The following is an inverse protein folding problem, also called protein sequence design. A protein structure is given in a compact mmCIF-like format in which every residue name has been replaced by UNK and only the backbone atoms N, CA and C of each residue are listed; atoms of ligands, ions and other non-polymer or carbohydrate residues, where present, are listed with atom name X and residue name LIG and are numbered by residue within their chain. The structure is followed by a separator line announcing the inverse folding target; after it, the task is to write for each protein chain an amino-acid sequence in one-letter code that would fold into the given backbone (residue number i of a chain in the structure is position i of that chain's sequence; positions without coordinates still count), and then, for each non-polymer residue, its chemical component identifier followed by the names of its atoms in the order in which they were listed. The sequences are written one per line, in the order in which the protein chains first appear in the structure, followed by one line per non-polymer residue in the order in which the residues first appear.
data_IF_571933749787
#
_entry.id   IF_571933749787
#
_cell.length_a   1.000
_cell.length_b   1.000
_cell.length_c   1.000
_cell.angle_alpha   90.00
_cell.angle_beta   90.00
_cell.angle_gamma   90.00
#
_symmetry.space_group_name_H-M   'P 1'
#
loop_
_entity.id
_entity.type
_entity.pdbx_description
1 polymer ?
#
# COMPACT_ATOMS: atom_id res chain seq x y z
N UNK A 1 29.96 2.57 34.73
CA UNK A 1 28.86 2.33 33.46
C UNK A 1 29.24 3.08 32.91
N UNK A 2 29.97 2.76 31.34
CA UNK A 2 29.71 3.37 30.30
C UNK A 2 28.23 3.66 29.92
N UNK A 3 27.86 5.00 29.81
CA UNK A 3 26.72 5.93 29.31
C UNK A 3 26.26 5.09 28.06
N UNK A 4 25.58 4.99 27.49
CA UNK A 4 24.76 4.31 26.08
C UNK A 4 24.72 5.33 24.71
N UNK A 5 25.50 6.34 25.18
CA UNK A 5 25.33 7.94 24.14
C UNK A 5 25.09 7.73 22.78
N UNK A 6 25.77 6.97 22.23
CA UNK A 6 25.99 6.58 20.96
C UNK A 6 24.87 5.72 20.53
N UNK A 7 24.27 5.13 21.43
CA UNK A 7 22.88 4.82 20.69
C UNK A 7 21.57 5.74 20.31
N UNK A 8 21.53 6.87 21.30
CA UNK A 8 21.25 8.06 21.25
C UNK A 8 21.13 8.93 20.07
N UNK A 9 22.43 8.82 19.94
CA UNK A 9 22.68 9.65 18.92
C UNK A 9 22.29 9.60 17.64
N UNK A 10 22.36 7.83 17.01
CA UNK A 10 22.01 6.81 15.78
C UNK A 10 21.17 7.30 15.52
N UNK A 11 20.10 7.17 16.44
CA UNK A 11 18.39 7.36 16.94
C UNK A 11 17.77 8.76 16.54
N UNK A 12 19.09 9.43 16.74
CA UNK A 12 18.88 10.95 16.43
C UNK A 12 18.96 11.31 15.34
N UNK A 13 20.08 11.00 14.69
CA UNK A 13 20.52 10.85 13.16
C UNK A 13 19.53 9.91 12.28
N UNK A 14 18.60 9.13 12.65
CA UNK A 14 17.79 8.49 12.01
C UNK A 14 16.57 9.58 11.91
N UNK A 15 16.57 10.32 12.80
CA UNK A 15 15.15 10.97 12.85
C UNK A 15 15.35 12.40 11.75
N UNK A 16 16.40 12.89 11.68
CA UNK A 16 17.24 14.45 11.16
C UNK A 16 16.40 14.08 9.58
N UNK A 17 16.57 13.16 8.36
CA UNK A 17 15.86 12.82 7.36
C UNK A 17 14.44 12.94 7.21
N UNK A 18 14.07 12.54 8.49
CA UNK A 18 12.53 13.51 8.59
C UNK A 18 11.86 14.73 8.49
N UNK A 19 12.44 15.79 9.38
CA UNK A 19 12.70 17.17 9.59
C UNK A 19 13.27 17.56 7.65
N UNK A 20 14.27 17.15 7.67
CA UNK A 20 14.57 17.65 6.35
C UNK A 20 13.46 17.55 5.06
N UNK A 21 12.75 16.23 5.08
CA UNK A 21 11.71 16.24 4.20
C UNK A 21 10.12 16.68 4.01
N UNK A 22 10.45 17.09 5.35
CA UNK A 22 8.95 18.03 6.19
C UNK A 22 8.55 19.05 5.53
N UNK A 23 9.40 19.43 4.75
CA UNK A 23 8.93 20.49 3.86
C UNK A 23 9.25 20.06 2.39
N UNK A 24 9.23 19.11 2.07
CA UNK A 24 9.65 19.20 0.63
C UNK A 24 8.84 17.72 0.19
N UNK A 25 8.03 17.03 0.86
CA UNK A 25 7.08 16.47 0.73
C UNK A 25 4.91 16.56 0.29
N UNK A 26 4.54 15.93 -0.78
CA UNK A 26 3.17 16.19 -0.60
C UNK A 26 2.65 15.20 0.64
N UNK A 27 1.46 15.66 1.02
CA UNK A 27 0.85 14.36 1.74
C UNK A 27 0.62 13.12 1.08
N UNK A 28 0.44 13.00 -0.10
CA UNK A 28 0.20 11.87 -0.76
C UNK A 28 1.94 11.07 -0.85
N UNK A 29 3.26 11.64 -0.68
CA UNK A 29 4.30 11.18 -0.35
C UNK A 29 4.55 10.83 0.95
N UNK A 30 3.96 11.37 1.84
CA UNK A 30 3.94 11.38 3.19
C UNK A 30 3.55 9.63 3.29
N UNK A 31 2.54 9.73 2.88
CA UNK A 31 1.25 8.69 3.07
C UNK A 31 2.04 7.03 2.43
N UNK A 32 2.75 7.61 0.96
CA UNK A 32 2.92 6.57 0.35
C UNK A 32 4.36 6.03 1.30
N UNK A 33 5.24 6.31 1.90
CA UNK A 33 6.24 6.02 3.18
C UNK A 33 5.74 5.28 4.14
N UNK A 34 4.67 6.32 4.98
CA UNK A 34 4.20 5.59 5.95
C UNK A 34 3.37 3.89 5.73
N UNK A 35 2.53 3.67 4.55
CA UNK A 35 1.80 3.18 3.78
C UNK A 35 3.17 1.83 3.75
N UNK A 36 4.08 2.51 2.55
CA UNK A 36 5.32 1.38 2.59
C UNK A 36 5.82 0.74 4.03
N UNK A 37 5.96 1.50 4.68
CA UNK A 37 6.86 0.88 6.34
C UNK A 37 5.90 0.40 7.46
N UNK A 38 4.98 0.93 7.29
CA UNK A 38 3.73 0.97 8.73
C UNK A 38 2.33 -0.55 7.66
N UNK A 39 1.64 0.53 7.06
CA UNK A 39 0.18 0.12 6.81
C UNK A 39 0.04 -1.47 6.00
N UNK A 40 0.95 -1.46 5.44
CA UNK A 40 1.40 -3.35 4.65
C UNK A 40 1.63 -4.25 5.47
N UNK A 41 2.72 -3.79 6.85
CA UNK A 41 2.41 -5.02 7.98
C UNK A 41 1.31 -4.77 8.64
N UNK A 42 0.20 -3.82 9.16
CA UNK A 42 -1.21 -3.46 9.86
C UNK A 42 -2.14 -4.34 9.16
N UNK A 43 -2.12 -4.48 7.17
CA UNK A 43 -2.82 -5.26 6.16
C UNK A 43 -2.82 -6.07 6.23
N UNK A 44 -1.44 -6.70 6.18
CA UNK A 44 -1.00 -8.14 5.89
C UNK A 44 -1.57 -8.91 6.94
N UNK A 45 -1.38 -8.35 8.34
CA UNK A 45 -1.57 -9.00 9.62
C UNK A 45 -2.78 -9.13 9.61
N UNK A 46 -3.73 -8.34 9.53
CA UNK A 46 -5.46 -8.08 9.35
C UNK A 46 -5.67 -9.08 8.40
N UNK A 47 -5.19 -8.95 7.18
CA UNK A 47 -5.38 -10.12 6.19
C UNK A 47 -5.79 -11.34 6.87
N UNK A 48 -4.28 -11.64 7.24
CA UNK A 48 -3.94 -13.38 8.21
C UNK A 48 -5.09 -13.29 9.09
N UNK A 49 -5.63 -12.23 9.87
CA UNK A 49 -6.16 -12.43 10.59
C UNK A 49 -8.03 -12.78 10.05
N UNK A 50 -8.19 -12.41 9.71
CA UNK A 50 -9.65 -12.42 8.67
C UNK A 50 -9.65 -13.84 7.82
N UNK A 51 -8.27 -14.36 7.46
CA UNK A 51 -8.59 -15.48 6.59
C UNK A 51 -9.17 -16.48 7.55
N UNK A 52 -8.08 -16.74 8.74
CA UNK A 52 -8.36 -17.29 10.30
C UNK A 52 -9.80 -17.32 10.63
N UNK A 53 -10.72 -16.07 11.05
CA UNK A 53 -11.94 -16.13 11.63
C UNK A 53 -12.68 -16.16 10.87
N UNK A 54 -12.68 -15.63 9.59
CA UNK A 54 -14.02 -15.72 8.96
C UNK A 54 -13.95 -16.69 8.25
N UNK A 55 -13.16 -17.35 7.69
CA UNK A 55 -12.97 -18.67 6.61
C UNK A 55 -12.12 -19.46 6.90
N UNK A 56 -11.54 -19.68 8.57
CA UNK A 56 -11.22 -21.00 9.06
C UNK A 56 -9.99 -21.95 8.04
N UNK A 57 -9.32 -20.72 7.52
CA UNK A 57 -8.21 -20.97 6.72
C UNK A 57 -6.71 -20.35 7.21
N UNK A 58 -6.42 -21.43 7.85
CA UNK A 58 -4.54 -21.21 7.90
C UNK A 58 -3.71 -21.16 7.33
N UNK A 59 -3.10 -19.80 7.85
CA UNK A 59 -2.17 -19.49 6.64
C UNK A 59 -0.65 -19.13 7.31
N UNK A 60 0.50 -18.41 6.77
CA UNK A 60 1.78 -18.37 7.32
C UNK A 60 1.72 -17.15 6.74
N UNK A 61 1.08 -16.72 8.27
CA UNK A 61 1.51 -14.27 8.18
C UNK A 61 2.32 -13.86 7.10
N UNK A 62 3.45 -14.20 7.30
CA UNK A 62 4.66 -13.81 6.66
C UNK A 62 4.71 -13.53 5.50
N UNK A 63 3.55 -14.63 4.48
CA UNK A 63 3.85 -14.74 3.80
C UNK A 63 2.56 -13.58 2.75
N UNK A 64 1.61 -13.87 3.63
CA UNK A 64 0.46 -12.65 3.31
C UNK A 64 1.18 -10.99 3.68
N UNK A 65 1.99 -10.49 4.45
CA UNK A 65 2.90 -9.63 4.75
C UNK A 65 3.62 -9.24 3.19
N UNK A 66 4.38 -10.50 3.26
CA UNK A 66 5.24 -10.12 2.22
C UNK A 66 4.34 -9.62 0.99
N UNK A 67 3.13 -10.10 0.46
CA UNK A 67 2.51 -10.09 -0.86
C UNK A 67 1.98 -8.68 -0.86
N UNK A 68 1.75 -7.91 0.53
CA UNK A 68 1.67 -6.32 0.78
C UNK A 68 2.79 -5.67 0.22
N UNK A 69 3.31 -5.88 0.68
CA UNK A 69 4.63 -4.73 0.65
C UNK A 69 5.05 -5.23 -1.33
N UNK A 70 5.33 -6.30 -1.81
CA UNK A 70 5.75 -6.34 -3.30
C UNK A 70 4.51 -6.01 -3.82
N UNK A 71 3.06 -6.61 -3.90
CA UNK A 71 2.52 -5.54 -4.68
C UNK A 71 2.39 -4.28 -4.20
N UNK A 72 2.51 -3.36 -3.53
CA UNK A 72 2.51 -2.23 -3.03
C UNK A 72 4.32 -1.22 -4.01
N UNK A 73 5.16 -2.23 -3.66
CA UNK A 73 6.35 -1.65 -4.27
C UNK A 73 5.95 -1.82 -5.42
N UNK A 74 5.77 -3.06 -6.38
CA UNK A 74 5.20 -3.38 -7.99
C UNK A 74 4.46 -2.27 -8.39
N UNK A 75 4.05 -2.12 -7.62
CA UNK A 75 2.66 -0.83 -7.79
C UNK A 75 2.80 0.50 -8.12
N UNK A 76 3.64 1.02 -7.18
CA UNK A 76 3.98 2.40 -6.91
C UNK A 76 5.77 3.03 -8.12
N UNK A 77 6.38 1.52 -8.16
CA UNK A 77 7.05 1.67 -9.16
C UNK A 77 7.45 1.20 -10.42
N UNK A 78 6.67 0.63 -10.91
CA UNK A 78 6.39 0.25 -12.53
C UNK A 78 4.59 0.28 -13.14
N UNK A 79 4.23 -0.10 -11.61
CA UNK A 79 2.38 -0.61 -12.37
C UNK A 79 1.81 1.18 -12.67
N UNK A 80 1.90 1.73 -11.47
CA UNK A 80 1.17 2.96 -11.71
C UNK A 80 2.28 3.87 -12.75
N UNK A 81 3.51 4.15 -12.68
CA UNK A 81 3.70 5.35 -13.73
C UNK A 81 3.83 4.71 -15.13
N UNK A 82 3.98 3.13 -15.28
CA UNK A 82 3.62 2.80 -16.50
C UNK A 82 1.82 3.16 -16.89
N UNK A 83 0.95 2.78 -16.33
CA UNK A 83 -0.38 3.22 -16.84
C UNK A 83 -0.97 4.90 -16.87
N UNK A 84 -0.10 5.62 -15.86
CA UNK A 84 0.15 6.71 -15.69
C UNK A 84 0.64 7.88 -16.68
N UNK A 85 1.37 7.42 -17.66
CA UNK A 85 2.50 7.30 -18.60
C UNK A 85 0.97 7.43 -19.97
N UNK A 86 0.81 5.86 -20.05
CA UNK A 86 -0.03 5.72 -20.84
C UNK A 86 -1.39 6.57 -21.32
N UNK A 87 -1.61 6.88 -20.22
CA UNK A 87 -3.36 7.54 -20.04
C UNK A 87 -3.04 9.23 -20.11
N UNK A 88 -1.93 9.72 -20.45
CA UNK A 88 -1.54 10.96 -20.36
C UNK A 88 -1.27 11.87 -19.09
N UNK A 89 -1.35 10.84 -17.73
CA UNK A 89 -1.34 11.73 -16.61
C UNK A 89 0.34 11.66 -16.02
N UNK A 90 0.79 12.81 -16.00
CA UNK A 90 2.26 12.48 -15.93
C UNK A 90 2.65 12.19 -14.50
N UNK A 91 1.68 12.84 -13.48
CA UNK A 91 2.12 12.77 -11.99
C UNK A 91 0.18 12.30 -11.50
N UNK A 92 0.15 10.94 -11.87
CA UNK A 92 -1.01 10.23 -10.96
C UNK A 92 -1.01 10.19 -9.50
N UNK A 93 0.51 9.77 -8.83
CA UNK A 93 0.39 9.76 -7.42
C UNK A 93 1.09 11.27 -6.71
N UNK A 94 0.59 12.37 -7.43
CA UNK A 94 1.17 14.06 -6.96
C UNK A 94 2.16 13.78 -6.44
N UNK A 95 3.42 12.68 -6.67
CA UNK A 95 5.02 13.25 -6.46
C UNK A 95 5.49 14.16 -7.16
N UNK A 96 5.08 15.08 -7.86
CA UNK A 96 5.90 16.61 -9.32
C UNK A 96 4.96 17.79 -8.66
N UNK A 97 3.20 17.05 -8.36
CA UNK A 97 2.37 17.64 -8.29
C UNK A 97 2.19 18.59 -7.49
N UNK A 98 1.81 19.85 -6.99
CA UNK A 98 1.95 21.07 -6.13
C UNK A 98 0.56 20.74 -5.07
N UNK A 99 0.29 20.76 -4.01
CA UNK A 99 -1.01 21.15 -3.10
C UNK A 99 -1.72 21.23 -3.93
N UNK A 100 -2.92 20.69 -4.35
CA UNK A 100 -4.04 21.72 -5.20
C UNK A 100 -4.13 20.87 -6.50
N UNK A 101 -2.85 20.19 -7.15
CA UNK A 101 -3.15 19.59 -8.34
C UNK A 101 -3.16 18.17 -8.84
N UNK A 102 -4.11 17.31 -8.15
CA UNK A 102 -4.07 16.39 -8.36
C UNK A 102 -5.64 16.18 -9.46
N UNK A 103 -5.35 15.41 -10.37
CA UNK A 103 -6.56 14.94 -11.54
C UNK A 103 -7.37 13.63 -11.16
N UNK A 104 -8.18 13.93 -10.73
CA UNK A 104 -9.38 12.91 -10.00
C UNK A 104 -9.55 11.51 -11.05
N UNK A 105 -9.60 11.49 -12.40
CA UNK A 105 -9.88 10.99 -13.19
C UNK A 105 -8.60 10.20 -13.41
N UNK A 106 -7.80 10.62 -13.10
CA UNK A 106 -6.36 9.64 -13.39
C UNK A 106 -6.24 8.90 -12.11
N UNK A 107 -6.45 9.54 -10.83
CA UNK A 107 -6.47 8.68 -9.85
C UNK A 107 -7.26 7.59 -9.61
N UNK A 108 -8.61 7.85 -10.54
CA UNK A 108 -9.48 6.57 -10.19
C UNK A 108 -8.74 5.34 -11.16
N UNK A 109 -8.13 5.92 -12.34
CA UNK A 109 -8.03 5.22 -13.03
C UNK A 109 -6.33 4.25 -12.71
N UNK A 110 -5.52 4.97 -12.26
CA UNK A 110 -4.49 4.31 -12.03
C UNK A 110 -4.86 3.32 -10.62
N UNK A 111 -5.80 3.59 -9.92
CA UNK A 111 -6.04 2.86 -8.84
C UNK A 111 -6.53 1.40 -9.14
N UNK A 112 -7.54 1.50 -10.28
CA UNK A 112 -7.86 0.39 -10.81
C UNK A 112 -6.92 -0.58 -11.37
N UNK A 113 -5.85 0.13 -11.89
CA UNK A 113 -5.13 -0.49 -12.45
C UNK A 113 -4.19 -1.34 -11.70
N UNK A 114 -3.58 -0.46 -10.60
CA UNK A 114 -2.89 -1.08 -9.42
C UNK A 114 -3.31 -2.18 -8.40
N UNK A 115 -4.92 -2.03 -8.18
CA UNK A 115 -6.13 -2.95 -8.08
C UNK A 115 -6.03 -4.18 -8.34
N UNK A 116 -6.02 -4.19 -9.92
CA UNK A 116 -6.01 -5.07 -10.72
C UNK A 116 -4.63 -6.03 -10.48
N UNK A 117 -3.04 -5.24 -10.77
CA UNK A 117 -2.26 -5.86 -10.85
C UNK A 117 -2.13 -6.59 -9.15
N UNK A 118 -2.06 -5.84 -7.77
CA UNK A 118 -2.23 -6.19 -6.79
C UNK A 118 -2.37 -7.58 -6.71
N UNK A 119 -4.47 -7.92 -7.10
CA UNK A 119 -4.83 -9.06 -7.15
C UNK A 119 -3.89 -10.14 -8.11
N UNK A 120 -3.30 -9.97 -8.73
CA UNK A 120 -2.73 -10.97 -9.67
C UNK A 120 -1.24 -11.52 -9.01
N UNK A 121 -0.74 -10.35 -7.94
CA UNK A 121 0.74 -10.35 -7.36
C UNK A 121 0.34 -11.14 -6.14
N UNK A 122 -0.23 -10.65 -5.47
CA UNK A 122 -0.95 -11.40 -4.21
C UNK A 122 -1.56 -12.45 -3.97
N UNK A 123 -2.13 -12.94 -5.30
CA UNK A 123 -2.68 -14.15 -5.41
C UNK A 123 -1.95 -15.03 -5.21
N UNK A 124 -0.66 -15.32 -6.00
CA UNK A 124 0.83 -16.28 -6.04
C UNK A 124 0.88 -16.46 -4.26
N UNK A 125 1.39 -15.57 -3.85
CA UNK A 125 1.63 -15.13 -2.17
C UNK A 125 0.47 -16.01 -1.55
N UNK A 126 -0.71 -15.46 -1.71
CA UNK A 126 -1.97 -16.18 -0.97
C UNK A 126 -1.42 -17.34 -1.06
N UNK A 127 -2.24 -18.26 -2.37
CA UNK A 127 -2.02 -19.44 -2.61
C UNK A 127 -1.02 -20.26 -1.70
N UNK A 128 0.38 -19.66 -2.17
CA UNK A 128 1.58 -20.13 -1.20
C UNK A 128 1.51 -20.69 0.11
N UNK A 129 0.92 -18.90 0.86
CA UNK A 129 0.89 -19.28 2.33
C UNK A 129 -0.31 -19.93 2.88
N UNK A 130 -1.39 -20.72 2.36
CA UNK A 130 -2.49 -21.57 2.81
C UNK A 130 -1.43 -23.22 3.08
N UNK A 131 -1.86 -23.08 4.50
CA UNK A 131 -1.50 -24.82 5.05
C UNK A 131 -2.24 -25.28 4.35
N UNK A 132 -3.39 -25.86 4.11
CA UNK A 132 -4.34 -26.80 3.47
C UNK A 132 -4.47 -26.14 2.08
N UNK A 133 -4.31 -27.03 1.00
CA UNK A 133 -4.89 -26.11 -0.40
C UNK A 133 -6.20 -26.86 -0.81
N UNK A 134 -6.66 -25.50 -0.99
CA UNK A 134 -8.37 -25.58 -1.28
C UNK A 134 -8.18 -25.24 -3.13
N UNK A 135 -9.27 -25.36 -3.53
CA UNK A 135 -9.77 -25.54 -5.11
C UNK A 135 -11.03 -24.99 -5.26
N UNK A 136 -11.02 -23.97 -6.70
CA UNK A 136 -11.89 -23.53 -7.38
C UNK A 136 -12.74 -22.02 -6.09
N UNK A 137 -13.78 -22.13 -5.93
CA UNK A 137 -14.08 -21.18 -5.60
C UNK A 137 -14.28 -20.82 -3.94
N UNK A 138 -13.79 -22.13 -3.12
CA UNK A 138 -13.58 -22.05 -1.69
C UNK A 138 -11.93 -21.10 -1.80
N UNK A 139 -11.06 -21.21 -2.86
CA UNK A 139 -9.82 -20.79 -2.40
C UNK A 139 -10.32 -19.14 -3.36
N UNK A 140 -10.97 -18.81 -4.18
CA UNK A 140 -10.60 -17.58 -5.00
C UNK A 140 -11.77 -16.52 -3.77
N UNK A 141 -13.04 -17.36 -3.17
CA UNK A 141 -13.90 -15.96 -2.32
C UNK A 141 -13.05 -15.28 -1.42
N UNK A 142 -12.51 -16.17 -0.64
CA UNK A 142 -11.62 -15.50 0.83
C UNK A 142 -10.58 -14.70 0.14
N UNK A 143 -9.94 -14.94 -0.57
CA UNK A 143 -9.00 -14.11 -1.49
C UNK A 143 -9.41 -12.84 -1.93
N UNK A 144 -10.69 -13.20 -3.00
CA UNK A 144 -11.37 -11.80 -3.19
C UNK A 144 -11.87 -10.62 -2.00
N UNK A 145 -12.39 -11.42 -1.64
CA UNK A 145 -13.09 -10.56 -0.53
C UNK A 145 -12.15 -10.28 0.58
N UNK A 146 -11.27 -10.56 1.20
CA UNK A 146 -10.02 -10.14 2.05
C UNK A 146 -9.31 -8.72 1.51
N UNK A 147 -9.14 -9.26 0.17
CA UNK A 147 -8.19 -8.25 -0.56
C UNK A 147 -8.90 -6.80 -1.23
N UNK A 148 -10.44 -7.02 -1.70
CA UNK A 148 -11.25 -6.28 -1.73
C UNK A 148 -11.91 -5.34 -0.42
N UNK A 149 -11.94 -5.63 0.58
CA UNK A 149 -11.95 -5.29 2.10
C UNK A 149 -10.77 -4.11 2.12
N UNK A 150 -9.75 -4.63 2.37
CA UNK A 150 -8.76 -3.92 2.69
C UNK A 150 -8.53 -2.87 1.78
N UNK A 151 -8.60 -2.89 0.02
CA UNK A 151 -8.12 -2.35 -1.08
C UNK A 151 -9.15 -0.81 -1.15
N UNK A 152 -10.31 -1.58 -0.83
CA UNK A 152 -11.63 -0.45 -0.32
C UNK A 152 -11.52 0.93 0.72
N UNK A 153 -11.08 0.42 2.24
CA UNK A 153 -10.42 1.12 3.23
C UNK A 153 -9.37 1.50 2.62
N UNK A 154 -8.19 1.02 1.74
CA UNK A 154 -6.98 2.20 1.16
C UNK A 154 -7.63 2.82 0.57
N UNK A 155 -8.35 2.63 -0.35
CA UNK A 155 -8.70 4.07 -1.26
C UNK A 155 -9.91 4.56 -0.66
N UNK A 156 -10.40 4.70 0.22
CA UNK A 156 -11.35 5.84 0.72
C UNK A 156 -10.12 6.37 1.53
N UNK A 157 -9.07 6.07 2.42
CA UNK A 157 -8.04 6.67 2.76
C UNK A 157 -6.92 7.91 1.64
N UNK A 158 -6.75 7.24 1.09
CA UNK A 158 -5.85 7.74 -0.67
C UNK A 158 -6.64 9.29 -0.98
N UNK A 159 -8.07 8.60 -1.14
CA UNK A 159 -9.32 9.47 -1.79
C UNK A 159 -9.37 10.71 -0.79
N UNK A 160 -9.66 10.90 0.68
CA UNK A 160 -9.96 11.42 1.53
C UNK A 160 -8.28 12.47 1.62
N UNK A 161 -6.84 11.72 1.15
CA UNK A 161 -6.09 12.80 0.97
C UNK A 161 -5.61 13.60 -0.19
N UNK A 162 -6.37 12.87 -1.05
CA UNK A 162 -6.41 13.25 -2.32
C UNK A 162 -7.94 14.56 -2.27
N UNK A 163 -8.67 14.34 -1.80
CA UNK A 163 -9.56 15.54 -1.62
C UNK A 163 -9.15 16.68 -0.54
N UNK A 164 -8.47 16.61 0.19
CA UNK A 164 -8.21 17.65 0.95
C UNK A 164 -7.11 17.91 0.47
N UNK A 165 -6.52 17.50 -0.80
CA UNK A 165 -5.15 18.29 -1.41
C UNK A 165 -5.77 18.57 -3.05
N UNK A 166 -7.13 18.72 -3.38
CA UNK A 166 -7.78 18.75 -5.11
C UNK A 166 -8.11 20.39 -4.60
N UNK A 167 -7.74 21.36 -5.34
CA UNK A 167 -8.68 22.04 -6.04
C UNK A 167 -10.05 21.86 -6.54
N UNK A 168 -11.03 22.11 -5.55
CA UNK A 168 -12.33 21.56 -6.18
C UNK A 168 -12.53 22.74 -6.64
N UNK A 169 -12.18 23.12 -8.58
CA UNK A 169 -13.02 23.95 -9.26
C UNK A 169 -14.26 23.62 -9.68
#
# INVERSE_FOLDING_TARGET
MKTNHQNYLLVFLLFIPNFLLANAGSPMIWFSFLHLIWINFIIGTFESKLLVEKFNLQNRKWLIIAANYISMFAGYYFIAPYFSLLNGYQDFWGMKSRVGEYELGGFFTGFLCSFGATLIIEFTFYWLSLRIKQNGWKLLKPFFVVNLFTNIIMLAIYFVIVAFGAKWN
#
